data_IF_759762725433
#
_entry.id   IF_759762725433
#
_cell.length_a   1.000
_cell.length_b   1.000
_cell.length_c   1.000
_cell.angle_alpha   90.00
_cell.angle_beta   90.00
_cell.angle_gamma   90.00
#
_symmetry.space_group_name_H-M   'P 1'
#
loop_
_entity.id
_entity.type
_entity.pdbx_description
1 polymer ?
#
# COMPACT_ATOMS: atom_id res chain seq x y z
N UNK A 1 28.29 44.95 -13.80
CA UNK A 1 28.14 43.82 -14.19
C UNK A 1 27.28 43.22 -12.64
N UNK A 2 25.78 42.85 -13.67
CA UNK A 2 24.46 42.63 -12.84
C UNK A 2 24.80 41.40 -12.93
N UNK A 3 24.44 40.65 -12.32
CA UNK A 3 24.05 39.10 -11.96
C UNK A 3 22.75 38.99 -12.31
N UNK A 4 21.98 38.68 -13.14
CA UNK A 4 20.67 38.29 -13.42
C UNK A 4 20.21 36.98 -12.59
N UNK A 5 19.88 37.52 -11.31
CA UNK A 5 19.56 36.04 -11.18
C UNK A 5 18.04 35.24 -11.36
N UNK A 6 17.80 34.04 -11.67
CA UNK A 6 17.11 33.45 -12.16
C UNK A 6 16.58 32.91 -10.88
N UNK A 7 14.62 33.56 -11.67
CA UNK A 7 14.11 33.67 -10.44
C UNK A 7 13.50 31.97 -10.66
N UNK A 8 13.71 30.98 -11.29
CA UNK A 8 13.64 29.45 -11.53
C UNK A 8 14.44 28.82 -10.09
N UNK A 9 15.74 29.42 -9.54
CA UNK A 9 16.53 29.33 -8.36
C UNK A 9 16.04 29.11 -7.32
N UNK A 10 15.17 30.30 -6.87
CA UNK A 10 14.44 30.65 -5.47
C UNK A 10 13.27 29.21 -5.55
N UNK A 11 12.90 29.32 -6.43
CA UNK A 11 11.81 28.33 -6.27
C UNK A 11 11.62 26.87 -6.15
N UNK A 12 12.74 26.36 -6.19
CA UNK A 12 13.70 25.02 -6.00
C UNK A 12 14.26 25.13 -4.74
N UNK A 13 14.88 25.87 -4.28
CA UNK A 13 14.76 25.67 -3.14
C UNK A 13 14.10 25.92 -1.87
N UNK A 14 12.94 26.59 -2.36
CA UNK A 14 11.94 27.04 -1.35
C UNK A 14 11.23 25.75 -1.11
N UNK A 15 10.48 24.72 -2.02
CA UNK A 15 9.80 23.66 -2.48
C UNK A 15 10.99 22.30 -1.40
N UNK A 16 12.17 22.44 -1.12
CA UNK A 16 12.90 21.07 -0.43
C UNK A 16 12.90 21.59 0.62
N UNK A 17 12.58 22.71 1.36
CA UNK A 17 12.18 22.84 3.06
C UNK A 17 10.99 22.52 3.44
N UNK A 18 9.97 21.93 2.28
CA UNK A 18 8.50 22.23 2.93
C UNK A 18 8.17 20.97 2.94
N UNK A 19 9.21 19.74 2.56
CA UNK A 19 8.91 18.10 3.21
C UNK A 19 9.22 17.68 3.80
N UNK A 20 10.19 18.27 4.47
CA UNK A 20 10.35 18.24 6.01
C UNK A 20 10.06 17.57 7.20
N UNK A 21 7.97 18.32 6.77
CA UNK A 21 7.46 18.31 8.44
C UNK A 21 6.44 18.07 8.39
N UNK A 22 6.22 16.29 7.66
CA UNK A 22 5.06 15.90 8.35
C UNK A 22 5.55 14.05 8.10
N UNK A 23 6.59 14.00 9.13
CA UNK A 23 6.53 12.92 9.81
C UNK A 23 6.05 12.58 11.77
N UNK A 24 4.63 12.99 11.06
CA UNK A 24 3.22 12.82 12.35
C UNK A 24 3.82 11.58 12.64
N UNK A 25 4.67 11.84 13.88
CA UNK A 25 5.05 10.88 15.13
C UNK A 25 3.40 10.16 15.87
N UNK A 26 3.03 9.55 14.90
CA UNK A 26 1.97 8.52 15.61
C UNK A 26 2.62 7.45 16.43
N UNK A 27 2.38 8.23 17.25
CA UNK A 27 3.21 7.11 18.54
C UNK A 27 1.73 6.50 19.56
N UNK A 28 1.64 4.97 18.85
CA UNK A 28 0.70 4.36 19.25
C UNK A 28 0.85 3.43 21.02
N UNK A 29 0.63 4.46 21.83
CA UNK A 29 0.67 3.89 22.81
C UNK A 29 0.15 2.87 22.80
N UNK A 30 0.37 1.59 23.87
CA UNK A 30 -0.49 0.69 24.20
C UNK A 30 0.00 1.13 25.69
N UNK A 31 -1.62 1.79 25.78
CA UNK A 31 -2.43 1.11 27.10
C UNK A 31 -3.11 0.01 27.66
N UNK A 32 -2.19 -0.52 28.50
CA UNK A 32 -1.85 -2.23 28.59
C UNK A 32 -3.66 -2.50 29.34
N UNK A 33 -4.62 -2.58 28.37
CA UNK A 33 -6.24 -3.12 28.40
C UNK A 33 -5.87 -4.13 29.06
N UNK A 34 -6.04 -4.76 30.40
CA UNK A 34 -7.20 -5.39 30.83
C UNK A 34 -7.95 -4.98 31.45
N UNK A 35 -8.87 -4.16 30.34
CA UNK A 35 -10.39 -3.48 29.87
C UNK A 35 -11.05 -4.92 30.20
N UNK A 36 -11.41 -5.56 31.49
CA UNK A 36 -12.88 -6.17 31.34
C UNK A 36 -13.61 -6.54 29.92
N UNK A 37 -13.52 -7.18 29.20
CA UNK A 37 -14.17 -7.27 27.61
C UNK A 37 -15.74 -6.40 27.79
N UNK A 38 -16.04 -5.80 26.53
CA UNK A 38 -17.65 -5.42 27.00
C UNK A 38 -18.28 -6.72 27.30
N UNK A 39 -19.68 -6.06 28.00
CA UNK A 39 -20.44 -7.45 28.70
C UNK A 39 -21.11 -8.45 27.97
N UNK A 40 -20.79 -7.75 26.38
CA UNK A 40 -21.49 -8.70 25.41
C UNK A 40 -20.54 -9.72 24.79
N UNK A 41 -19.81 -9.89 25.60
CA UNK A 41 -18.93 -11.40 25.32
C UNK A 41 -19.06 -12.61 25.80
N UNK A 42 -20.02 -12.93 25.13
CA UNK A 42 -20.69 -14.23 26.10
C UNK A 42 -19.45 -15.37 26.51
N UNK A 43 -18.95 -15.20 27.85
CA UNK A 43 -18.52 -16.22 28.36
C UNK A 43 -19.23 -17.87 28.30
N UNK A 44 -19.34 -18.58 27.28
CA UNK A 44 -19.65 -19.85 27.71
C UNK A 44 -19.02 -20.38 29.01
N UNK A 45 -20.21 -20.85 30.16
CA UNK A 45 -19.53 -21.48 31.31
C UNK A 45 -19.50 -22.78 30.76
N UNK A 46 -19.73 -23.29 29.62
CA UNK A 46 -19.29 -24.74 29.61
C UNK A 46 -18.04 -24.83 29.55
N UNK A 47 -17.23 -25.59 30.59
CA UNK A 47 -15.74 -26.25 30.40
C UNK A 47 -15.54 -26.62 28.94
N UNK A 48 -14.35 -26.15 28.88
CA UNK A 48 -13.88 -26.56 27.44
C UNK A 48 -13.82 -27.99 27.29
N UNK A 49 -14.10 -28.89 26.75
CA UNK A 49 -13.65 -30.50 26.65
C UNK A 49 -12.36 -30.43 26.75
N UNK A 50 -11.08 -29.86 26.02
CA UNK A 50 -10.15 -29.55 26.12
C UNK A 50 -9.25 -28.42 26.59
N UNK A 51 -8.70 -29.21 28.29
CA UNK A 51 -7.85 -27.59 29.11
C UNK A 51 -6.85 -26.84 27.62
N UNK A 52 -7.26 -25.64 28.06
CA UNK A 52 -6.07 -25.02 27.19
C UNK A 52 -4.71 -24.97 28.08
N UNK A 53 -3.53 -25.24 27.98
CA UNK A 53 -2.48 -25.60 28.43
C UNK A 53 -1.93 -23.62 28.44
N UNK A 54 -2.52 -22.76 29.92
CA UNK A 54 -1.53 -21.37 29.36
C UNK A 54 -0.40 -21.29 29.99
N UNK A 55 0.59 -21.13 28.97
CA UNK A 55 1.62 -21.03 29.72
C UNK A 55 2.05 -20.63 30.84
N UNK A 56 3.04 -20.97 31.80
CA UNK A 56 3.47 -20.42 32.88
C UNK A 56 4.99 -20.13 33.36
N UNK A 57 5.67 -18.64 33.10
CA UNK A 57 4.52 -17.72 33.57
C UNK A 57 3.88 -16.99 32.08
N UNK A 58 2.87 -16.45 32.43
CA UNK A 58 1.86 -15.70 31.55
C UNK A 58 2.78 -14.80 30.36
N UNK A 59 3.06 -14.85 29.14
CA UNK A 59 3.64 -13.86 28.59
C UNK A 59 3.33 -12.65 28.43
N UNK A 60 4.34 -11.75 28.84
CA UNK A 60 3.92 -10.05 28.37
C UNK A 60 3.75 -9.43 26.95
N UNK A 61 3.19 -9.26 26.53
CA UNK A 61 3.07 -7.98 25.28
C UNK A 61 3.82 -7.07 25.10
N UNK A 62 4.13 -6.48 24.43
CA UNK A 62 4.86 -5.10 23.95
C UNK A 62 4.23 -4.51 22.22
N UNK A 63 3.53 -3.27 22.32
CA UNK A 63 3.52 -3.02 20.96
C UNK A 63 4.51 -2.72 20.35
N UNK A 64 4.70 -2.74 19.14
CA UNK A 64 5.72 -2.21 18.11
C UNK A 64 5.17 -1.23 17.08
N UNK A 65 5.90 -0.48 16.38
CA UNK A 65 5.62 0.16 14.97
C UNK A 65 5.73 -0.31 13.88
N UNK A 66 4.39 -0.54 13.34
CA UNK A 66 4.74 -1.12 11.63
C UNK A 66 4.81 -0.09 10.65
N UNK A 67 5.60 0.11 9.92
CA UNK A 67 5.20 1.17 9.08
C UNK A 67 5.28 0.29 7.45
N UNK A 68 3.91 0.78 6.49
CA UNK A 68 3.91 0.32 5.20
C UNK A 68 3.77 0.90 4.39
N UNK A 69 4.30 0.42 3.13
CA UNK A 69 4.28 1.34 1.76
C UNK A 69 3.94 0.06 1.13
N UNK A 70 2.95 1.42 -0.22
CA UNK A 70 2.54 0.48 -1.34
C UNK A 70 2.79 1.50 -2.59
N UNK A 71 3.72 0.87 -3.43
CA UNK A 71 4.08 0.99 -4.88
C UNK A 71 3.96 0.21 -6.08
N UNK A 72 3.20 0.73 -7.00
CA UNK A 72 2.82 -0.14 -8.05
C UNK A 72 3.51 0.81 -9.41
N UNK A 73 3.47 0.06 -10.25
CA UNK A 73 3.61 0.56 -12.20
C UNK A 73 2.39 0.44 -12.71
N UNK A 74 2.39 1.88 -13.32
CA UNK A 74 1.17 1.70 -14.35
C UNK A 74 1.43 2.10 -15.39
N UNK A 75 0.97 1.83 -16.94
CA UNK A 75 0.92 2.42 -17.93
C UNK A 75 0.16 3.63 -18.38
N UNK A 76 0.56 4.85 -18.48
CA UNK A 76 -0.51 6.24 -18.90
C UNK A 76 -0.17 6.64 -20.33
N UNK A 77 -0.75 7.24 -21.04
CA UNK A 77 -0.61 7.65 -22.53
C UNK A 77 0.81 8.46 -22.10
N UNK A 78 1.56 8.34 -23.54
CA UNK A 78 2.81 8.88 -23.45
C UNK A 78 2.99 10.24 -23.66
N UNK A 79 2.00 10.62 -24.16
CA UNK A 79 1.79 12.51 -24.88
C UNK A 79 1.53 12.94 -23.39
N UNK A 80 0.47 12.56 -22.91
CA UNK A 80 0.45 13.41 -21.10
C UNK A 80 1.66 13.58 -20.61
N UNK A 81 2.54 11.91 -20.78
CA UNK A 81 3.86 12.14 -20.29
C UNK A 81 4.65 13.79 -20.87
N UNK A 82 4.82 13.24 -22.18
CA UNK A 82 5.43 13.87 -22.56
C UNK A 82 5.52 15.25 -22.70
N UNK A 83 4.09 15.58 -22.68
CA UNK A 83 3.72 17.05 -22.28
C UNK A 83 3.28 17.57 -20.70
N UNK A 84 3.93 16.69 -19.86
CA UNK A 84 3.81 16.70 -18.62
C UNK A 84 2.13 17.29 -17.49
N UNK A 85 1.38 16.63 -18.69
CA UNK A 85 -0.22 16.46 -18.28
C UNK A 85 -0.77 15.95 -17.73
N UNK A 86 -0.18 14.70 -17.00
CA UNK A 86 -0.27 13.14 -16.14
C UNK A 86 -1.43 13.74 -15.00
N UNK A 87 -2.09 13.56 -14.59
CA UNK A 87 -3.58 13.95 -13.68
C UNK A 87 -3.61 12.37 -12.66
N UNK A 88 -4.23 13.06 -11.34
CA UNK A 88 -4.56 11.66 -10.67
C UNK A 88 -5.57 10.89 -10.98
N UNK A 89 -6.41 11.26 -11.61
CA UNK A 89 -7.10 10.44 -12.81
C UNK A 89 -6.89 9.65 -13.46
N UNK A 90 -5.86 9.83 -14.54
CA UNK A 90 -4.83 8.59 -15.22
C UNK A 90 -3.52 8.14 -14.39
N UNK A 91 -3.59 7.91 -13.24
CA UNK A 91 -3.32 7.26 -11.63
C UNK A 91 -4.58 6.43 -11.66
N UNK A 92 -5.22 6.67 -11.05
CA UNK A 92 -6.38 5.59 -10.48
C UNK A 92 -6.77 4.64 -11.98
N UNK A 93 -6.59 3.38 -11.21
CA UNK A 93 -6.71 2.20 -11.99
C UNK A 93 -7.96 1.73 -11.26
N UNK A 94 -9.28 0.80 -11.92
CA UNK A 94 -10.38 0.08 -11.45
C UNK A 94 -9.80 -1.19 -10.92
N UNK A 95 -9.59 -2.27 -9.83
CA UNK A 95 -9.28 -3.19 -9.38
C UNK A 95 -10.34 -3.97 -9.96
N UNK A 96 -10.08 -5.22 -10.68
CA UNK A 96 -11.28 -6.20 -11.14
C UNK A 96 -11.33 -7.07 -10.06
N UNK A 97 -12.53 -6.97 -9.70
CA UNK A 97 -12.78 -7.89 -8.69
C UNK A 97 -13.39 -9.30 -8.83
N UNK A 98 -14.14 -9.08 -9.77
CA UNK A 98 -15.48 -9.85 -11.15
C UNK A 98 -14.91 -9.64 -12.28
N UNK A 99 -14.30 -10.83 -12.70
CA UNK A 99 -14.39 -10.83 -14.32
C UNK A 99 -15.70 -10.65 -15.09
N UNK A 100 -16.60 -11.73 -14.43
CA UNK A 100 -18.33 -11.52 -15.40
C UNK A 100 -18.54 -9.86 -15.36
N UNK A 101 -18.26 -8.85 -14.50
CA UNK A 101 -18.44 -7.60 -14.21
C UNK A 101 -18.26 -6.98 -15.75
N UNK A 102 -17.49 -7.23 -16.20
CA UNK A 102 -16.59 -6.36 -17.34
C UNK A 102 -17.15 -7.28 -18.74
N UNK A 103 -17.60 -6.80 -19.74
CA UNK A 103 -18.32 -7.22 -20.71
C UNK A 103 -16.68 -6.81 -22.01
N UNK A 104 -16.06 -7.82 -21.53
CA UNK A 104 -14.74 -7.83 -22.52
C UNK A 104 -15.23 -8.13 -24.00
N UNK A 105 -15.91 -9.13 -23.88
CA UNK A 105 -16.61 -9.14 -25.78
C UNK A 105 -17.52 -8.07 -26.44
N UNK A 106 -17.75 -7.43 -25.53
CA UNK A 106 -18.66 -6.16 -25.98
C UNK A 106 -17.74 -5.03 -26.23
N UNK A 107 -16.62 -4.79 -25.36
CA UNK A 107 -16.02 -3.25 -25.85
C UNK A 107 -14.70 -3.87 -26.03
N UNK A 108 -13.97 -3.53 -27.25
CA UNK A 108 -12.72 -3.35 -27.61
C UNK A 108 -11.43 -2.69 -26.88
N UNK A 109 -10.50 -3.93 -26.81
CA UNK A 109 -9.17 -3.37 -26.05
C UNK A 109 -8.13 -2.49 -26.65
N UNK A 110 -7.86 -1.75 -26.18
CA UNK A 110 -6.78 -0.86 -27.16
C UNK A 110 -5.92 -1.03 -26.75
N UNK A 111 -5.01 -1.47 -25.52
CA UNK A 111 -4.13 -1.58 -24.71
C UNK A 111 -3.60 -2.59 -23.72
N UNK A 112 -3.16 -3.30 -23.59
CA UNK A 112 -2.60 -4.41 -22.88
C UNK A 112 -1.30 -4.22 -21.96
N UNK A 113 -0.44 -4.08 -21.00
CA UNK A 113 0.37 -4.46 -20.29
C UNK A 113 0.35 -4.95 -19.26
N UNK A 114 1.60 -5.61 -18.79
CA UNK A 114 1.86 -6.36 -17.51
C UNK A 114 2.83 -5.20 -16.74
N UNK A 115 2.48 -5.36 -15.33
CA UNK A 115 2.54 -4.35 -14.47
C UNK A 115 2.65 -4.94 -13.04
N UNK A 116 3.48 -4.10 -12.02
CA UNK A 116 3.91 -4.93 -10.73
C UNK A 116 3.21 -3.97 -9.85
N UNK A 117 2.92 -4.67 -8.71
CA UNK A 117 2.70 -3.93 -7.32
C UNK A 117 3.48 -4.43 -6.13
N UNK A 118 4.12 -3.54 -5.71
CA UNK A 118 5.37 -3.98 -4.63
C UNK A 118 4.49 -3.53 -2.74
N UNK A 119 4.47 -4.21 -1.86
CA UNK A 119 4.35 -4.14 -0.87
C UNK A 119 5.56 -4.04 0.09
N UNK A 120 5.98 -3.12 1.20
CA UNK A 120 6.82 -3.02 2.22
C UNK A 120 6.36 -2.98 3.67
N UNK A 121 6.42 -3.89 4.67
CA UNK A 121 5.96 -3.91 5.99
C UNK A 121 7.55 -3.86 6.29
N UNK A 122 7.67 -2.39 7.02
CA UNK A 122 8.53 -1.96 8.17
C UNK A 122 8.51 -1.95 9.47
N UNK A 123 9.73 -2.69 10.43
CA UNK A 123 9.62 -2.74 11.79
C UNK A 123 10.49 -2.03 12.35
N UNK A 124 10.55 -1.72 13.45
CA UNK A 124 12.69 -1.70 14.55
C UNK A 124 13.02 -3.24 14.33
N UNK A 125 12.15 -3.77 14.40
CA UNK A 125 12.73 -5.16 14.27
C UNK A 125 13.59 -6.36 13.00
N UNK A 126 12.08 -6.50 11.95
CA UNK A 126 11.97 -6.91 10.63
C UNK A 126 11.57 -5.72 9.55
N UNK A 127 12.25 -5.96 8.28
CA UNK A 127 11.64 -5.24 7.12
C UNK A 127 11.22 -6.34 6.07
N UNK A 128 10.68 -6.76 5.55
CA UNK A 128 9.52 -7.65 4.50
C UNK A 128 9.47 -7.04 3.56
N UNK A 129 9.45 -7.55 2.09
CA UNK A 129 8.44 -6.81 1.06
C UNK A 129 7.82 -8.25 0.22
N UNK A 130 6.82 -7.85 -0.06
CA UNK A 130 6.07 -9.24 -1.45
C UNK A 130 5.50 -7.99 -2.30
N UNK A 131 5.60 -8.52 -3.61
CA UNK A 131 4.98 -8.31 -4.78
C UNK A 131 3.91 -8.95 -5.29
N UNK A 132 3.24 -8.54 -6.18
CA UNK A 132 2.27 -9.11 -7.00
C UNK A 132 2.55 -8.23 -8.58
N UNK A 133 2.52 -9.32 -9.82
CA UNK A 133 2.30 -8.68 -10.96
C UNK A 133 0.68 -8.39 -11.37
N UNK A 134 0.31 -8.22 -12.49
CA UNK A 134 -1.24 -7.25 -12.46
C UNK A 134 -1.27 -7.35 -14.44
N UNK A 135 -2.53 -7.81 -14.51
CA UNK A 135 -2.79 -6.82 -16.05
C UNK A 135 -3.21 -5.59 -16.03
N UNK A 136 -2.65 -4.62 -16.89
CA UNK A 136 -3.77 -3.28 -16.55
C UNK A 136 -4.08 -3.12 -18.19
N UNK A 137 -5.33 -3.10 -18.53
CA UNK A 137 -5.89 -3.09 -19.75
C UNK A 137 -6.45 -1.83 -19.75
N UNK A 138 -6.79 -1.81 -21.19
CA UNK A 138 -7.42 -0.07 -21.65
C UNK A 138 -8.77 -0.37 -22.19
N UNK A 139 -9.98 0.35 -22.34
CA UNK A 139 -11.04 -0.79 -22.65
C UNK A 139 -12.12 0.74 -23.62
N UNK A 140 -12.85 0.38 -24.79
CA UNK A 140 -13.06 1.45 -25.60
C UNK A 140 -13.81 2.14 -24.64
N UNK A 141 -14.45 2.43 -23.66
CA UNK A 141 -15.37 3.07 -22.99
C UNK A 141 -14.94 3.91 -22.12
N UNK A 142 -13.34 4.41 -22.16
CA UNK A 142 -12.62 4.71 -21.72
C UNK A 142 -11.98 4.50 -19.71
N UNK A 143 -12.61 3.33 -19.43
CA UNK A 143 -11.68 2.66 -18.26
C UNK A 143 -10.45 1.96 -17.95
N UNK A 144 -9.80 2.62 -17.43
CA UNK A 144 -8.73 1.89 -17.00
C UNK A 144 -8.47 0.69 -16.01
N UNK A 145 -8.24 -0.26 -16.77
CA UNK A 145 -8.61 -1.48 -15.46
C UNK A 145 -6.93 -2.13 -14.70
N UNK A 146 -7.07 -2.88 -13.93
CA UNK A 146 -5.94 -4.01 -13.44
C UNK A 146 -6.73 -4.93 -12.68
N UNK A 147 -6.33 -6.25 -13.53
CA UNK A 147 -6.53 -7.56 -12.77
C UNK A 147 -4.99 -8.08 -12.22
N UNK A 148 -5.23 -8.07 -11.10
CA UNK A 148 -3.77 -7.92 -9.88
C UNK A 148 -3.94 -10.04 -9.88
N UNK A 149 -2.58 -10.59 -10.21
CA UNK A 149 -2.74 -12.09 -9.59
C UNK A 149 -2.72 -12.02 -7.71
N UNK A 150 -2.14 -13.12 -7.48
CA UNK A 150 -2.22 -13.74 -5.88
C UNK A 150 -0.39 -12.84 -5.43
N UNK A 151 -0.65 -11.94 -4.63
CA UNK A 151 0.58 -11.91 -3.58
C UNK A 151 1.49 -12.72 -3.77
N UNK A 152 2.99 -12.54 -3.82
CA UNK A 152 4.09 -13.50 -3.37
C UNK A 152 4.15 -13.51 -2.19
N UNK A 153 4.96 -14.47 -1.57
CA UNK A 153 5.10 -14.81 0.14
C UNK A 153 5.97 -13.64 0.56
N UNK A 154 5.69 -13.31 1.30
CA UNK A 154 6.55 -12.45 2.30
C UNK A 154 8.14 -12.71 2.32
N UNK A 155 9.07 -11.90 1.57
CA UNK A 155 10.83 -11.65 1.46
C UNK A 155 11.35 -11.09 2.84
N UNK A 156 12.02 -11.50 3.81
CA UNK A 156 12.66 -10.77 4.42
C UNK A 156 14.20 -9.88 3.24
N UNK A 157 14.32 -8.47 3.62
CA UNK A 157 15.19 -7.58 2.76
C UNK A 157 16.68 -8.11 3.04
N UNK A 158 16.62 -9.04 4.06
CA UNK A 158 18.05 -9.48 4.69
C UNK A 158 18.60 -10.84 3.72
N UNK A 159 17.71 -11.40 2.96
CA UNK A 159 18.11 -12.23 1.82
C UNK A 159 17.90 -11.75 0.28
N UNK A 160 19.39 -10.79 0.57
CA UNK A 160 19.90 -10.80 -1.23
C UNK A 160 20.69 -11.95 -1.60
N UNK A 161 19.69 -12.18 -3.00
CA UNK A 161 20.61 -13.56 -4.32
C UNK A 161 21.62 -12.60 -4.73
#
# INVERSE_FOLDING_TARGET
MVIKLNKNIILIVSFSLFYLVISGNVRAESEDYIKKPPDSYHQSFAPYENPIHIPSPKPKGVTIKVEEKMSYEIVVDEKKVQTNSVTMDDLELIEVKEKGKINFHQVDCYFYAKVKQTQTKTTDYISSMRWREGQQYWLSDGGKYVEWEEWSEWYDNKTRW
#
